data_IF_623739812016
#
_entry.id   IF_623739812016
#
_cell.length_a   1.000
_cell.length_b   1.000
_cell.length_c   1.000
_cell.angle_alpha   90.00
_cell.angle_beta   90.00
_cell.angle_gamma   90.00
#
_symmetry.space_group_name_H-M   'P 1'
#
loop_
_entity.id
_entity.type
_entity.pdbx_description
1 polymer ?
#
# COMPACT_ATOMS: atom_id res chain seq x y z
N UNK A 1 -11.27 17.62 -0.92
CA UNK A 1 -11.02 16.88 -1.99
C UNK A 1 -9.94 15.78 -0.93
N UNK A 2 -10.17 14.84 -0.89
CA UNK A 2 -9.33 13.73 -0.30
C UNK A 2 -7.99 13.69 -0.72
N UNK A 3 -7.17 13.93 -0.20
CA UNK A 3 -5.63 13.55 -0.42
C UNK A 3 -5.54 11.87 -0.67
N UNK A 4 -5.12 11.23 -1.33
CA UNK A 4 -4.48 10.11 -1.85
C UNK A 4 -3.22 9.91 -1.01
N UNK A 5 -2.83 9.21 0.02
CA UNK A 5 -1.73 9.29 0.16
C UNK A 5 -1.01 7.34 0.10
N UNK A 6 0.62 7.61 0.06
CA UNK A 6 0.81 6.38 -0.02
C UNK A 6 0.72 5.08 0.92
N UNK A 7 0.20 4.24 0.05
CA UNK A 7 -0.13 2.75 1.34
C UNK A 7 1.37 1.82 0.48
N UNK A 8 2.42 1.84 -0.29
CA UNK A 8 3.36 1.46 0.14
C UNK A 8 3.75 0.32 1.26
N UNK A 9 4.25 -0.57 0.94
CA UNK A 9 5.63 -0.97 1.82
C UNK A 9 4.55 -2.04 3.02
N UNK A 10 5.51 -2.55 4.12
CA UNK A 10 4.80 -3.49 4.73
C UNK A 10 3.95 -3.02 5.62
N UNK A 11 2.64 -2.78 5.96
CA UNK A 11 2.13 -2.23 6.74
C UNK A 11 1.30 -3.00 8.31
N UNK A 12 0.80 -2.70 9.14
CA UNK A 12 0.01 -3.74 10.55
C UNK A 12 -1.42 -2.72 11.24
N UNK A 13 -2.33 -3.44 11.17
CA UNK A 13 -3.16 -3.08 11.98
C UNK A 13 -3.58 -2.86 13.24
N UNK A 14 -3.40 -2.23 14.00
CA UNK A 14 -2.88 -2.69 15.65
C UNK A 14 -4.35 -1.20 16.26
N UNK A 15 -5.10 -2.27 16.90
CA UNK A 15 -6.23 -1.08 17.54
C UNK A 15 -6.81 0.03 16.61
N UNK A 16 -7.61 -0.60 15.38
CA UNK A 16 -7.75 0.49 14.43
C UNK A 16 -6.85 1.78 13.59
N UNK A 17 -5.63 1.17 14.38
CA UNK A 17 -4.72 2.08 13.65
C UNK A 17 -3.91 1.56 12.21
N UNK A 18 -3.44 1.95 11.21
CA UNK A 18 -2.57 1.54 10.42
C UNK A 18 -1.22 1.90 10.49
N UNK A 19 -0.44 0.99 11.26
CA UNK A 19 0.91 1.72 11.14
C UNK A 19 2.05 0.88 10.67
N UNK A 20 3.34 1.75 9.81
CA UNK A 20 4.22 1.26 9.38
C UNK A 20 5.39 -0.23 9.88
N UNK A 21 5.07 -1.17 9.10
CA UNK A 21 5.72 -2.60 9.41
C UNK A 21 7.47 -2.49 8.95
N UNK A 22 8.42 -2.72 9.68
CA UNK A 22 9.53 -2.83 9.22
C UNK A 22 10.21 -4.05 9.86
N UNK A 23 11.69 -4.67 9.44
CA UNK A 23 12.24 -5.79 10.11
C UNK A 23 13.28 -5.32 9.67
N UNK A 24 14.06 -5.71 11.28
CA UNK A 24 15.29 -5.78 12.08
C UNK A 24 15.52 -6.89 12.68
N UNK A 25 17.09 -6.83 12.32
CA UNK A 25 17.91 -7.99 12.65
C UNK A 25 18.32 -7.64 13.78
N UNK A 26 18.71 -7.77 15.54
CA UNK A 26 19.68 -7.80 16.55
C UNK A 26 21.25 -8.34 16.38
N UNK A 27 21.96 -8.22 17.17
CA UNK A 27 22.87 -8.58 17.47
C UNK A 27 23.33 -10.02 17.41
N UNK A 28 22.30 -10.61 18.09
CA UNK A 28 22.25 -11.83 17.88
C UNK A 28 21.85 -12.84 16.20
N UNK A 29 21.68 -12.36 15.35
CA UNK A 29 21.15 -12.68 14.39
C UNK A 29 19.60 -12.94 14.39
N UNK A 30 18.41 -12.36 15.39
CA UNK A 30 16.83 -12.71 15.49
C UNK A 30 16.50 -11.43 14.95
N UNK A 31 15.68 -11.87 13.90
CA UNK A 31 14.56 -11.20 13.11
C UNK A 31 13.34 -10.89 13.96
N UNK A 32 13.26 -9.86 14.03
CA UNK A 32 12.10 -8.87 14.43
C UNK A 32 10.99 -8.09 13.49
N UNK A 33 9.80 -8.38 13.51
CA UNK A 33 9.17 -7.14 12.97
C UNK A 33 8.87 -6.44 13.65
N UNK A 34 9.24 -5.00 13.35
CA UNK A 34 9.66 -3.25 13.60
C UNK A 34 8.67 -2.38 13.72
N UNK A 35 7.81 -2.00 14.61
CA UNK A 35 6.97 -0.66 14.43
C UNK A 35 7.81 0.12 14.77
N UNK A 36 7.91 1.46 13.79
CA UNK A 36 8.69 2.88 14.95
C UNK A 36 7.57 4.04 14.27
N UNK A 37 7.02 4.90 15.84
CA UNK A 37 6.13 5.61 15.04
C UNK A 37 5.98 6.84 15.94
N UNK A 38 5.70 8.11 15.61
CA UNK A 38 5.22 9.17 16.58
C UNK A 38 3.63 9.47 16.66
N UNK A 39 3.27 8.35 15.96
CA UNK A 39 1.64 8.20 16.39
C UNK A 39 1.28 7.73 17.76
N UNK A 40 0.02 8.64 18.34
CA UNK A 40 0.13 7.89 20.10
C UNK A 40 -0.69 6.39 20.06
N UNK A 41 -0.31 5.28 20.62
CA UNK A 41 -0.64 4.16 20.50
C UNK A 41 -0.45 3.79 21.80
N UNK A 42 -1.51 1.99 21.73
CA UNK A 42 -1.43 1.92 23.56
C UNK A 42 -0.14 1.56 23.99
N UNK A 43 0.08 2.22 24.82
CA UNK A 43 1.84 2.19 25.95
C UNK A 43 1.38 0.54 26.31
N UNK A 44 0.76 -0.25 26.79
CA UNK A 44 0.84 -1.25 27.24
C UNK A 44 1.40 -2.61 26.27
N UNK A 45 1.47 -2.37 25.00
CA UNK A 45 2.15 -3.06 23.86
C UNK A 45 3.30 -1.95 23.30
N UNK A 46 3.27 -0.64 23.27
CA UNK A 46 4.19 0.24 22.80
C UNK A 46 5.62 0.35 23.95
N UNK A 47 6.71 0.34 23.78
CA UNK A 47 7.64 1.33 24.27
C UNK A 47 8.25 2.31 23.74
N UNK A 48 8.21 3.34 25.24
CA UNK A 48 8.70 4.76 24.59
C UNK A 48 9.74 4.86 24.37
N UNK A 49 10.17 5.85 23.27
CA UNK A 49 11.70 6.17 22.53
C UNK A 49 11.66 7.12 22.46
N UNK A 50 11.81 8.48 23.40
CA UNK A 50 11.85 9.54 23.09
C UNK A 50 10.61 9.70 23.23
N UNK A 51 10.42 10.86 21.99
CA UNK A 51 8.77 11.23 21.23
C UNK A 51 8.40 10.43 20.68
N UNK A 52 8.94 9.04 20.08
CA UNK A 52 8.48 8.00 19.49
C UNK A 52 8.32 6.52 20.26
N UNK A 53 7.35 5.73 19.88
CA UNK A 53 6.94 4.58 20.20
C UNK A 53 7.04 3.44 19.73
N UNK A 54 8.15 1.94 20.01
CA UNK A 54 8.39 1.01 19.31
C UNK A 54 7.72 0.11 19.94
N UNK A 55 7.44 -1.17 18.85
CA UNK A 55 7.03 -2.23 19.20
C UNK A 55 7.96 -3.39 18.41
N UNK A 56 8.82 -4.31 18.89
CA UNK A 56 9.07 -5.78 18.52
C UNK A 56 8.62 -6.69 18.18
N UNK A 57 8.26 -7.46 17.38
CA UNK A 57 7.24 -8.65 17.12
C UNK A 57 8.39 -9.96 16.84
N UNK A 58 8.55 -10.79 17.45
CA UNK A 58 9.99 -11.92 17.12
C UNK A 58 9.42 -12.50 15.35
N UNK A 59 9.65 -12.32 14.41
CA UNK A 59 9.20 -13.11 13.51
C UNK A 59 9.30 -14.89 13.66
N UNK A 60 7.99 -15.39 12.84
CA UNK A 60 8.26 -16.90 12.83
C UNK A 60 6.86 -17.30 13.74
N UNK A 61 6.37 -16.52 14.48
CA UNK A 61 5.09 -16.50 14.98
C UNK A 61 3.81 -15.98 14.93
N UNK A 62 3.06 -16.29 15.74
CA UNK A 62 1.39 -16.00 15.27
C UNK A 62 0.93 -15.20 15.41
N UNK A 63 0.50 -13.71 15.38
CA UNK A 63 0.18 -12.37 15.84
C UNK A 63 -1.54 -12.56 15.12
N UNK A 64 -2.06 -11.79 16.63
CA UNK A 64 -3.72 -11.63 16.53
C UNK A 64 -3.80 -10.45 15.56
N UNK A 65 -3.06 -9.89 15.02
CA UNK A 65 -2.96 -8.33 14.16
C UNK A 65 -2.79 -8.53 12.62
N UNK A 66 -3.57 -7.58 12.10
CA UNK A 66 -3.76 -7.59 10.49
C UNK A 66 -2.30 -7.24 9.59
N UNK A 67 -1.92 -7.95 8.66
CA UNK A 67 -0.89 -7.20 8.00
C UNK A 67 -0.51 -7.68 7.08
N UNK A 68 -0.16 -6.39 6.01
CA UNK A 68 -0.02 -6.68 3.96
C UNK A 68 1.31 -6.14 4.18
N UNK A 69 1.68 -6.48 3.07
CA UNK A 69 2.81 -5.60 1.72
C UNK A 69 1.61 -4.64 0.99
N UNK A 70 1.75 -3.64 1.13
CA UNK A 70 0.72 -3.20 0.26
C UNK A 70 1.53 -2.34 -0.79
N UNK A 71 0.49 -2.34 -2.30
CA UNK A 71 1.58 -1.74 -3.41
C UNK A 71 0.23 -0.91 -4.39
N UNK A 72 0.88 -0.14 -4.65
CA UNK A 72 0.05 1.02 -5.42
C UNK A 72 0.11 0.75 -6.61
N UNK A 73 -0.71 0.82 -7.61
CA UNK A 73 -0.15 1.30 -8.95
C UNK A 73 -1.65 2.02 -9.31
N UNK A 74 -1.43 2.82 -10.85
CA UNK A 74 -2.45 3.57 -11.48
C UNK A 74 -2.74 2.73 -12.91
N UNK A 75 -3.92 3.26 -13.28
CA UNK A 75 -4.11 3.26 -14.83
C UNK A 75 -4.00 5.11 -15.34
N UNK A 76 -2.84 5.43 -15.85
CA UNK A 76 -2.93 6.90 -16.62
C UNK A 76 -2.80 6.57 -17.73
N UNK A 77 -3.46 7.30 -18.85
CA UNK A 77 -3.68 7.93 -19.88
C UNK A 77 -3.53 6.65 -20.85
N UNK A 78 -4.18 5.10 -19.97
CA UNK A 78 -4.47 3.86 -20.53
C UNK A 78 -3.14 2.91 -20.46
N UNK A 79 -2.45 3.03 -19.78
CA UNK A 79 -1.06 2.23 -19.35
C UNK A 79 -1.22 1.91 -17.84
N UNK A 80 -0.56 1.03 -17.05
CA UNK A 80 -0.12 0.53 -15.91
C UNK A 80 1.12 1.46 -15.24
N UNK A 81 0.94 1.79 -14.00
CA UNK A 81 2.26 2.66 -13.86
C UNK A 81 1.95 2.18 -12.29
N UNK A 82 3.42 1.54 -11.91
CA UNK A 82 3.39 1.19 -10.05
C UNK A 82 3.56 2.91 -9.88
N UNK A 83 2.95 3.16 -8.46
CA UNK A 83 3.06 4.76 -7.65
C UNK A 83 3.88 5.01 -7.11
N UNK A 84 5.20 4.82 -7.22
CA UNK A 84 6.13 4.55 -6.20
C UNK A 84 6.25 5.84 -5.41
N UNK A 85 5.84 7.34 -5.42
CA UNK A 85 5.69 8.18 -4.40
C UNK A 85 4.65 8.59 -4.72
N UNK A 86 3.92 9.90 -3.91
CA UNK A 86 3.59 10.74 -4.24
C UNK A 86 4.17 12.07 -3.24
N UNK A 87 4.72 12.80 -3.20
CA UNK A 87 5.34 13.72 -2.46
C UNK A 87 5.14 15.19 -3.70
N UNK A 88 5.26 16.53 -2.38
CA UNK A 88 4.86 17.45 -2.64
C UNK A 88 3.16 17.64 -3.51
N UNK A 89 2.49 16.93 -4.07
CA UNK A 89 1.95 17.35 -5.16
C UNK A 89 1.96 16.37 -6.37
N UNK A 90 3.34 16.01 -6.20
CA UNK A 90 3.15 15.30 -7.62
C UNK A 90 3.64 13.81 -7.22
N UNK A 91 2.67 13.24 -8.21
CA UNK A 91 2.89 11.58 -8.61
C UNK A 91 3.98 10.95 -8.94
N UNK A 92 5.42 10.20 -8.45
CA UNK A 92 6.26 9.45 -8.83
C UNK A 92 5.73 8.00 -9.48
N UNK A 93 5.40 7.90 -11.09
CA UNK A 93 5.06 6.97 -11.06
C UNK A 93 6.32 6.26 -12.55
N UNK A 94 6.50 4.71 -11.89
CA UNK A 94 7.16 3.69 -12.44
C UNK A 94 6.48 2.91 -13.89
N UNK A 95 6.84 3.15 -14.87
CA UNK A 95 6.64 2.09 -15.99
C UNK A 95 7.22 0.70 -16.04
N UNK A 96 7.16 0.03 -14.83
CA UNK A 96 7.28 -1.41 -14.46
C UNK A 96 6.80 -2.71 -15.37
N UNK A 97 5.88 -2.02 -16.22
CA UNK A 97 4.54 -3.61 -16.75
C UNK A 97 5.54 -3.03 -18.27
N UNK A 98 5.94 -4.10 -18.86
CA UNK A 98 6.36 -4.54 -20.16
C UNK A 98 5.84 -3.26 -21.24
N UNK A 99 4.30 -3.38 -21.27
CA UNK A 99 3.39 -2.39 -22.34
C UNK A 99 3.63 -1.42 -22.45
N UNK A 100 3.71 -1.13 -21.16
CA UNK A 100 4.08 0.79 -20.54
C UNK A 100 5.17 1.09 -20.99
N UNK A 101 6.35 0.29 -20.98
CA UNK A 101 7.80 0.26 -21.49
C UNK A 101 7.90 0.17 -22.58
N UNK A 102 7.36 0.04 -23.24
CA UNK A 102 6.97 -0.06 -25.01
C UNK A 102 6.18 1.42 -25.64
N UNK A 103 5.19 1.72 -24.84
CA UNK A 103 4.54 2.48 -25.39
C UNK A 103 5.66 3.99 -24.99
N UNK A 104 6.55 3.95 -23.92
CA UNK A 104 7.32 5.02 -23.63
C UNK A 104 8.53 5.11 -24.55
N UNK A 105 9.01 4.06 -25.03
CA UNK A 105 9.98 4.07 -26.00
C UNK A 105 11.07 3.39 -25.33
N UNK A 106 10.57 2.90 -23.91
CA UNK A 106 12.16 2.80 -22.66
C UNK A 106 12.60 1.59 -23.57
N UNK A 107 14.41 1.76 -23.09
CA UNK A 107 15.44 0.41 -23.44
C UNK A 107 15.04 -0.64 -21.51
N UNK A 108 15.58 -1.62 -21.96
CA UNK A 108 15.50 -2.44 -20.32
C UNK A 108 16.27 -2.17 -19.82
N UNK A 109 17.08 -1.38 -19.81
CA UNK A 109 17.89 -0.69 -18.66
C UNK A 109 17.28 0.49 -18.65
N UNK A 110 16.21 1.04 -19.05
CA UNK A 110 16.08 2.64 -18.44
C UNK A 110 14.67 2.71 -17.38
N UNK A 111 15.34 3.29 -16.06
CA UNK A 111 14.88 3.14 -14.69
C UNK A 111 14.27 4.65 -14.82
N UNK A 112 14.02 5.28 -15.68
CA UNK A 112 13.56 6.47 -15.55
C UNK A 112 12.45 6.60 -14.80
N UNK A 113 11.77 7.27 -13.91
CA UNK A 113 10.34 7.91 -13.56
C UNK A 113 9.67 8.79 -13.68
N UNK A 114 8.11 8.74 -14.56
CA UNK A 114 7.29 10.04 -15.11
C UNK A 114 6.78 10.76 -13.44
N UNK A 115 6.98 12.08 -13.79
CA UNK A 115 6.42 12.80 -12.23
C UNK A 115 5.58 13.49 -13.06
N UNK A 116 4.61 13.47 -12.39
CA UNK A 116 3.25 13.77 -12.91
C UNK A 116 2.41 14.62 -11.78
N UNK A 117 2.45 16.73 -12.05
CA UNK A 117 1.53 16.94 -11.12
C UNK A 117 0.02 16.49 -10.74
N UNK A 118 0.00 16.60 -9.89
CA UNK A 118 -1.11 16.48 -9.09
C UNK A 118 -2.51 16.37 -9.99
N UNK A 119 -2.14 18.08 -10.25
CA UNK A 119 -3.51 19.00 -10.65
C UNK A 119 -3.47 17.90 -12.68
N UNK A 120 -2.66 17.30 -12.81
CA UNK A 120 -2.60 16.67 -14.74
C UNK A 120 -2.97 15.52 -14.25
N UNK A 121 -2.60 14.81 -13.54
CA UNK A 121 -2.67 13.62 -12.79
C UNK A 121 -4.01 13.50 -12.52
N UNK A 122 -5.21 13.90 -11.80
CA UNK A 122 -6.49 13.94 -11.37
C UNK A 122 -7.75 14.60 -12.42
N UNK A 123 -7.05 15.36 -13.54
CA UNK A 123 -7.57 15.84 -14.86
C UNK A 123 -7.77 14.57 -15.76
N UNK A 124 -6.62 13.40 -15.66
CA UNK A 124 -6.75 12.48 -16.44
C UNK A 124 -8.14 11.23 -15.95
N UNK A 125 -8.40 12.17 -14.89
CA UNK A 125 -9.08 10.76 -14.22
C UNK A 125 -8.69 9.70 -13.92
N UNK A 126 -7.63 8.64 -13.56
CA UNK A 126 -7.18 7.85 -13.43
C UNK A 126 -7.75 7.09 -12.20
N UNK A 127 -7.55 5.81 -12.12
CA UNK A 127 -8.35 4.36 -11.48
C UNK A 127 -7.01 4.23 -10.81
N UNK A 128 -6.59 3.86 -9.47
CA UNK A 128 -6.12 3.88 -8.25
C UNK A 128 -6.34 2.70 -7.41
N UNK A 129 -5.46 1.93 -7.81
CA UNK A 129 -5.38 0.37 -6.87
C UNK A 129 -4.43 0.03 -6.05
N UNK A 130 -4.72 -0.36 -4.81
CA UNK A 130 -4.24 -0.73 -3.50
C UNK A 130 -3.93 -2.45 -3.25
N UNK A 131 -3.05 -3.10 -4.18
CA UNK A 131 -2.79 -4.51 -3.79
C UNK A 131 -2.07 -4.99 -2.86
N UNK A 132 -3.07 -5.69 -1.45
CA UNK A 132 -2.56 -6.15 -0.32
C UNK A 132 -1.93 -7.38 -0.15
N UNK A 133 -0.97 -8.02 -0.20
CA UNK A 133 0.12 -9.21 -0.19
C UNK A 133 0.01 -10.12 1.57
N UNK A 134 -0.71 -11.08 1.65
CA UNK A 134 -0.64 -11.46 3.23
C UNK A 134 1.04 -11.11 3.57
N UNK A 135 0.95 -10.96 5.48
CA UNK A 135 2.39 -11.87 5.61
C UNK A 135 2.27 -12.64 6.62
N UNK A 136 2.71 -13.87 6.26
CA UNK A 136 2.83 -14.87 7.42
C UNK A 136 2.45 -15.13 8.30
N UNK A 137 3.12 -14.13 9.21
CA UNK A 137 3.15 -14.07 10.82
C UNK A 137 2.02 -13.55 11.38
N UNK A 138 0.87 -12.95 10.63
CA UNK A 138 -0.24 -11.92 10.79
C UNK A 138 -1.34 -12.69 10.14
N UNK A 139 -2.73 -12.08 10.47
CA UNK A 139 -3.82 -12.51 10.23
C UNK A 139 -3.88 -11.76 8.78
N UNK A 140 -4.71 -12.09 7.90
CA UNK A 140 -5.30 -11.11 6.68
C UNK A 140 -6.58 -10.94 6.29
N UNK A 141 -7.37 -9.91 7.03
CA UNK A 141 -8.40 -9.66 6.76
C UNK A 141 -8.89 -8.53 6.08
N UNK A 142 -7.57 -7.74 5.70
CA UNK A 142 -7.77 -6.46 5.29
C UNK A 142 -8.02 -6.35 3.62
N UNK A 143 -9.34 -5.91 3.65
CA UNK A 143 -9.71 -5.46 2.33
C UNK A 143 -8.64 -4.72 1.00
N UNK A 144 -8.44 -5.17 0.08
CA UNK A 144 -7.93 -4.26 -1.22
C UNK A 144 -8.33 -3.07 -1.15
N UNK A 145 -8.10 -1.68 -1.64
CA UNK A 145 -8.69 -0.48 -2.09
C UNK A 145 -8.69 -0.06 -3.25
N UNK A 146 -9.84 0.82 -3.65
CA UNK A 146 -9.63 1.04 -5.34
C UNK A 146 -9.90 2.47 -5.12
N UNK A 147 -9.19 3.73 -5.45
CA UNK A 147 -9.89 4.88 -5.72
C UNK A 147 -10.29 5.02 -7.28
N UNK A 148 -11.89 5.12 -7.44
CA UNK A 148 -12.19 5.61 -8.50
C UNK A 148 -12.49 7.71 -7.99
N UNK A 149 -12.15 7.98 -9.48
CA UNK A 149 -12.95 9.24 -9.73
C UNK A 149 -14.20 9.44 -10.01
N UNK A 150 -14.93 10.41 -9.59
CA UNK A 150 -15.81 10.91 -9.23
C UNK A 150 -16.38 12.23 -9.02
N UNK A 151 -17.61 12.92 -10.18
CA UNK A 151 -17.86 14.26 -9.07
C UNK A 151 -16.81 15.00 -8.75
N UNK A 152 -15.63 15.16 -9.27
CA UNK A 152 -14.47 15.79 -9.06
C UNK A 152 -13.89 15.49 -8.09
N UNK A 153 -13.63 14.53 -7.76
CA UNK A 153 -13.01 13.56 -6.50
C UNK A 153 -12.66 12.53 -6.59
N UNK A 154 -11.87 11.77 -5.74
CA UNK A 154 -11.83 10.72 -5.18
C UNK A 154 -12.40 9.35 -4.39
N UNK A 155 -13.37 8.85 -4.76
CA UNK A 155 -14.17 8.10 -3.55
C UNK A 155 -13.09 6.55 -3.51
N UNK A 156 -12.96 6.29 -1.87
CA UNK A 156 -12.65 5.07 -1.53
C UNK A 156 -13.38 3.98 -1.85
N UNK A 157 -13.58 3.01 -2.86
CA UNK A 157 -14.05 1.57 -2.80
C UNK A 157 -13.93 0.56 -2.60
N UNK A 158 -14.33 -0.16 -1.67
CA UNK A 158 -14.36 -1.85 -1.06
C UNK A 158 -14.54 -2.49 -1.94
N UNK A 159 -13.69 -3.53 -2.28
CA UNK A 159 -13.83 -4.68 -3.44
C UNK A 159 -14.67 -5.77 -2.80
N UNK A 160 -15.16 -6.04 -1.95
CA UNK A 160 -15.60 -6.89 -1.11
C UNK A 160 -16.62 -7.66 -2.08
N UNK A 161 -17.68 -6.49 -2.02
CA UNK A 161 -18.64 -6.54 -3.14
C UNK A 161 -18.67 -7.91 -4.35
N UNK A 162 -17.55 -6.91 -4.66
CA UNK A 162 -16.98 -7.33 -6.14
C UNK A 162 -16.38 -8.70 -6.38
N UNK A 163 -15.88 -9.16 -5.54
CA UNK A 163 -15.02 -10.67 -5.01
C UNK A 163 -15.96 -11.75 -4.84
N UNK A 164 -16.80 -11.10 -3.66
CA UNK A 164 -17.90 -12.32 -3.32
C UNK A 164 -18.77 -12.67 -4.37
N UNK A 165 -19.15 -11.80 -5.19
CA UNK A 165 -20.11 -12.47 -6.38
C UNK A 165 -19.64 -13.10 -7.28
N UNK A 166 -18.41 -12.77 -7.33
CA UNK A 166 -17.82 -14.16 -8.49
C UNK A 166 -17.40 -14.76 -7.89
N UNK A 167 -17.29 -15.17 -6.66
CA UNK A 167 -16.86 -16.73 -6.19
C UNK A 167 -18.05 -17.35 -5.75
N UNK A 168 -19.06 -16.70 -5.22
CA UNK A 168 -20.61 -17.22 -4.76
C UNK A 168 -21.19 -17.96 -6.45
N UNK A 169 -20.99 -17.54 -7.42
CA UNK A 169 -21.81 -17.12 -8.83
C UNK A 169 -20.97 -18.89 -9.53
N UNK A 170 -19.69 -19.02 -8.90
CA UNK A 170 -18.92 -19.85 -9.13
C UNK A 170 -19.52 -21.61 -8.49
N UNK A 171 -19.91 -21.31 -7.47
CA UNK A 171 -20.55 -22.47 -6.70
C UNK A 171 -21.66 -22.77 -6.94
N UNK A 172 -22.30 -22.10 -7.83
CA UNK A 172 -23.76 -22.31 -8.38
C UNK A 172 -24.17 -23.09 -10.18
N UNK A 173 -22.88 -22.85 -10.82
CA UNK A 173 -23.09 -23.36 -12.35
C UNK A 173 -22.15 -25.27 -12.26
#
# INVERSE_FOLDING_TARGET
MMKIEKKVGKRILINGKELRLDTYCNNDNMWFWYIYTKEEVDSRLFSKSGEYFKLFLKMDQKYPYSAYEGRMYCIYLGYKYEVENIWHGLFILSPNERKTRRHLKLNDYDDSRIEVPYEEFIASSPIIWEERKPISDFVFDVEPLVYLFKDNSYIEENLHGAWYNKTSNKQNE
#
